data_IF_128575460635
#
_entry.id   IF_128575460635
#
_cell.length_a   1.000
_cell.length_b   1.000
_cell.length_c   1.000
_cell.angle_alpha   90.00
_cell.angle_beta   90.00
_cell.angle_gamma   90.00
#
_symmetry.space_group_name_H-M   'P 1'
#
loop_
_entity.id
_entity.type
_entity.pdbx_description
1 polymer ?
#
# COMPACT_ATOMS: atom_id res chain seq x y z
N UNK A 1 -6.29 -5.07 -4.23
CA UNK A 1 -5.31 -4.24 -5.00
C UNK A 1 -4.40 -3.71 -4.44
N UNK A 2 -3.21 -3.57 -4.88
CA UNK A 2 -1.97 -2.45 -4.38
C UNK A 2 -2.09 -2.06 -5.43
N UNK A 3 -1.81 -0.24 -5.37
CA UNK A 3 -1.40 0.14 -6.39
C UNK A 3 0.35 0.32 -6.29
N UNK A 4 0.95 0.00 -7.81
CA UNK A 4 2.16 0.30 -8.11
C UNK A 4 2.54 1.43 -9.16
N UNK A 5 3.16 2.92 -8.41
CA UNK A 5 3.15 3.99 -9.23
C UNK A 5 4.56 3.52 -10.66
N UNK A 6 4.84 2.99 -10.50
CA UNK A 6 5.88 2.44 -12.04
C UNK A 6 6.19 0.92 -11.62
N UNK A 7 6.30 0.65 -12.84
CA UNK A 7 5.98 -0.57 -13.44
C UNK A 7 7.38 -1.58 -12.42
N UNK A 8 7.13 -2.69 -12.07
CA UNK A 8 7.70 -3.51 -11.38
C UNK A 8 8.96 -4.19 -12.32
N UNK A 9 9.93 -3.72 -11.42
CA UNK A 9 11.33 -4.23 -12.17
C UNK A 9 12.04 -5.49 -11.55
N UNK A 10 11.70 -6.74 -11.64
CA UNK A 10 12.34 -7.67 -10.46
C UNK A 10 13.71 -8.10 -11.03
N UNK A 11 14.32 -7.36 -12.00
CA UNK A 11 15.83 -6.93 -11.79
C UNK A 11 16.66 -6.22 -10.66
N UNK A 12 15.89 -5.13 -10.40
CA UNK A 12 16.29 -4.14 -8.99
C UNK A 12 15.42 -4.65 -7.61
N UNK A 13 16.65 -5.56 -7.21
CA UNK A 13 16.32 -6.25 -5.54
C UNK A 13 14.88 -7.42 -5.66
N UNK A 14 14.68 -7.49 -4.56
CA UNK A 14 13.79 -8.60 -4.48
C UNK A 14 12.55 -8.05 -4.28
N UNK A 15 11.84 -7.67 -5.54
CA UNK A 15 9.93 -7.47 -4.95
C UNK A 15 8.80 -7.89 -3.97
N UNK A 16 8.54 -7.70 -3.29
CA UNK A 16 7.79 -8.47 -2.37
C UNK A 16 6.45 -7.72 -2.01
N UNK A 17 5.57 -8.64 -1.41
CA UNK A 17 4.53 -7.88 -0.59
C UNK A 17 4.85 -8.65 1.10
N UNK A 18 4.29 -7.70 1.76
CA UNK A 18 4.83 -8.03 3.21
C UNK A 18 3.15 -8.36 3.71
N UNK A 19 2.64 -8.60 4.70
CA UNK A 19 1.91 -9.28 5.10
C UNK A 19 2.16 -9.21 6.44
N UNK A 20 1.61 -7.77 7.83
CA UNK A 20 2.39 -7.57 8.68
C UNK A 20 0.69 -8.11 9.69
N UNK A 21 1.05 -8.28 11.11
CA UNK A 21 -0.11 -8.54 12.18
C UNK A 21 -0.31 -7.18 12.93
N UNK A 22 -0.97 -7.02 13.65
CA UNK A 22 -1.45 -5.76 14.49
C UNK A 22 0.12 -5.27 15.44
N UNK A 23 0.96 -6.00 15.80
CA UNK A 23 2.05 -5.60 16.35
C UNK A 23 3.34 -5.31 15.01
N UNK A 24 3.02 -5.51 14.30
CA UNK A 24 3.49 -5.65 12.90
C UNK A 24 4.82 -6.42 12.78
N UNK A 25 4.24 -7.57 13.38
CA UNK A 25 5.44 -9.05 13.00
C UNK A 25 4.65 -9.03 11.67
N UNK A 26 6.10 -9.71 10.64
CA UNK A 26 5.96 -10.25 9.84
C UNK A 26 5.23 -11.56 9.82
N UNK A 27 4.36 -12.14 9.08
CA UNK A 27 3.58 -12.97 8.70
C UNK A 27 3.57 -13.91 7.98
N UNK A 28 3.67 -13.55 6.26
CA UNK A 28 3.51 -13.48 5.25
C UNK A 28 4.24 -12.68 4.40
N UNK A 29 5.19 -13.37 3.05
CA UNK A 29 5.89 -12.40 2.25
C UNK A 29 5.49 -13.34 0.82
N UNK A 30 4.66 -12.31 -0.08
CA UNK A 30 4.42 -13.11 -1.19
C UNK A 30 5.21 -11.94 -2.34
N UNK A 31 5.82 -13.04 -3.63
CA UNK A 31 7.48 -12.91 -4.44
C UNK A 31 6.09 -11.63 -5.30
N UNK A 32 6.56 -10.83 -5.77
CA UNK A 32 6.32 -10.41 -6.63
C UNK A 32 6.75 -10.34 -8.46
N UNK A 33 7.85 -11.45 -8.34
CA UNK A 33 8.63 -11.90 -9.15
C UNK A 33 7.62 -11.89 -10.66
N UNK A 34 6.22 -12.47 -10.41
CA UNK A 34 5.70 -12.96 -11.52
C UNK A 34 5.08 -11.82 -12.48
N UNK A 35 4.99 -10.44 -11.33
CA UNK A 35 4.22 -9.25 -11.94
C UNK A 35 5.41 -8.29 -12.49
N UNK A 36 6.48 -8.93 -12.90
CA UNK A 36 7.37 -8.25 -13.76
C UNK A 36 7.00 -7.31 -14.80
N UNK A 37 7.11 -6.14 -15.26
CA UNK A 37 6.73 -4.96 -16.03
C UNK A 37 5.38 -4.25 -15.54
N UNK A 38 4.49 -5.32 -14.82
CA UNK A 38 2.97 -4.35 -14.53
C UNK A 38 3.24 -3.11 -13.83
N UNK A 39 2.39 -2.12 -13.57
CA UNK A 39 2.11 -1.37 -13.09
C UNK A 39 0.61 -0.72 -12.67
N UNK A 40 -0.04 0.03 -11.89
CA UNK A 40 -1.05 0.40 -11.51
C UNK A 40 -1.57 -0.46 -10.05
N UNK A 41 -2.97 -0.45 -10.74
CA UNK A 41 -3.68 -1.42 -9.65
C UNK A 41 -3.49 -3.03 -9.92
N UNK A 42 -3.03 -3.75 -9.02
CA UNK A 42 -2.66 -5.34 -9.18
C UNK A 42 -3.22 -6.16 -8.10
N UNK A 43 -3.82 -7.11 -8.25
CA UNK A 43 -4.54 -7.70 -7.47
C UNK A 43 -3.80 -9.17 -7.20
N UNK A 44 -3.99 -9.34 -6.01
CA UNK A 44 -3.64 -10.45 -5.07
C UNK A 44 -4.05 -11.01 -4.30
N UNK A 45 -4.45 -12.46 -3.89
CA UNK A 45 -4.72 -12.96 -2.92
C UNK A 45 -3.99 -13.52 -1.70
N UNK A 46 -4.49 -13.49 -0.42
CA UNK A 46 -3.69 -14.33 0.58
C UNK A 46 -4.83 -15.21 1.02
N UNK A 47 -4.74 -16.50 1.62
CA UNK A 47 -5.09 -17.48 2.08
C UNK A 47 -5.19 -17.29 3.85
N UNK A 48 -4.68 -16.90 4.09
CA UNK A 48 -4.94 -16.38 5.85
C UNK A 48 -3.82 -17.23 6.09
N UNK A 49 -2.74 -17.87 5.75
CA UNK A 49 -1.55 -18.57 6.17
C UNK A 49 -0.16 -17.77 6.24
N UNK A 50 0.00 -18.40 7.08
CA UNK A 50 1.52 -17.47 7.59
C UNK A 50 2.67 -18.74 6.51
N UNK A 51 3.93 -18.05 6.44
CA UNK A 51 4.87 -18.68 5.81
C UNK A 51 4.90 -20.53 5.71
N UNK A 52 4.76 -21.42 7.03
CA UNK A 52 4.83 -22.58 7.32
C UNK A 52 3.37 -23.02 6.87
N UNK A 53 2.52 -22.25 6.36
CA UNK A 53 1.41 -22.79 6.10
C UNK A 53 -0.09 -22.96 6.97
N UNK A 54 0.47 -22.75 7.87
CA UNK A 54 -0.93 -22.17 9.03
C UNK A 54 -1.80 -21.15 9.40
N UNK A 55 -2.69 -21.62 9.52
CA UNK A 55 -4.02 -20.07 9.17
C UNK A 55 -3.66 -19.59 10.70
N UNK A 56 -3.53 -18.30 10.56
CA UNK A 56 -3.17 -16.96 11.13
C UNK A 56 -4.71 -16.79 12.09
N UNK A 57 -4.45 -16.01 13.20
CA UNK A 57 -5.51 -15.69 13.71
C UNK A 57 -6.32 -14.65 13.02
N UNK A 58 -7.80 -14.61 13.59
CA UNK A 58 -8.60 -13.44 13.23
C UNK A 58 -8.00 -12.03 13.91
N UNK A 59 -8.44 -11.34 12.80
CA UNK A 59 -7.79 -9.85 12.89
C UNK A 59 -7.42 -8.96 12.18
N UNK A 60 -7.50 -7.77 11.96
CA UNK A 60 -6.66 -6.69 11.33
C UNK A 60 -4.98 -7.07 10.84
N UNK A 61 -4.73 -7.31 9.58
CA UNK A 61 -3.31 -7.30 8.88
C UNK A 61 -3.77 -6.16 8.34
N UNK A 62 -1.76 -5.86 8.10
CA UNK A 62 -1.19 -4.47 7.37
C UNK A 62 -0.70 -5.15 6.10
N UNK A 63 -0.95 -4.57 4.98
CA UNK A 63 -0.23 -4.85 3.76
C UNK A 63 0.10 -4.22 2.91
N UNK A 64 1.84 -4.07 2.82
CA UNK A 64 2.82 -3.21 2.23
C UNK A 64 3.32 -4.24 1.28
N UNK A 65 3.88 -3.12 0.49
CA UNK A 65 5.20 -4.18 -0.51
C UNK A 65 6.18 -2.70 -1.28
N UNK A 66 7.09 -3.55 -1.11
CA UNK A 66 8.79 -3.06 -1.33
C UNK A 66 8.94 -4.05 -3.05
N UNK A 67 9.48 -2.69 -3.76
CA UNK A 67 9.64 -3.22 -5.27
C UNK A 67 10.47 -1.60 -5.68
N UNK A 68 11.32 -2.18 -7.20
CA UNK A 68 12.26 -1.57 -7.61
C UNK A 68 13.47 -0.70 -6.65
N UNK A 69 14.57 -1.64 -6.41
CA UNK A 69 15.53 -1.10 -5.30
C UNK A 69 16.05 0.35 -6.29
N UNK A 70 16.24 1.06 -5.68
CA UNK A 70 17.43 2.03 -6.24
C UNK A 70 19.01 1.95 -5.83
N UNK A 71 19.60 2.05 -6.82
CA UNK A 71 20.96 1.39 -6.56
C UNK A 71 21.86 2.77 -6.03
N UNK A 72 21.16 3.82 -5.80
CA UNK A 72 22.07 4.65 -5.21
C UNK A 72 21.70 4.60 -3.85
N UNK A 73 20.29 5.02 -3.79
CA UNK A 73 19.98 5.41 -2.32
C UNK A 73 19.91 4.15 -1.07
N UNK A 74 19.80 2.72 -2.12
CA UNK A 74 19.76 1.31 -1.41
C UNK A 74 18.15 1.30 -0.86
N UNK A 75 17.04 1.89 -1.30
CA UNK A 75 15.67 2.10 -0.76
C UNK A 75 15.03 1.41 -1.84
N UNK A 76 14.15 0.51 -1.53
CA UNK A 76 12.95 -0.11 -2.02
C UNK A 76 11.56 1.62 -2.41
N UNK A 77 11.17 1.63 -3.40
CA UNK A 77 9.61 2.17 -3.60
C UNK A 77 8.80 1.63 -2.71
N UNK A 78 7.86 1.75 -2.02
CA UNK A 78 6.86 1.44 -1.09
C UNK A 78 5.67 1.77 -1.51
N UNK A 79 4.69 0.66 -1.64
CA UNK A 79 3.46 0.62 -1.31
C UNK A 79 2.40 -0.02 -0.49
N UNK A 80 1.01 0.34 -0.28
CA UNK A 80 0.50 -0.44 0.83
C UNK A 80 -1.23 -0.48 0.37
N UNK A 81 -1.89 -1.25 1.28
CA UNK A 81 -3.52 -0.96 1.11
C UNK A 81 -4.09 0.49 1.20
N UNK A 82 -5.06 1.04 0.57
CA UNK A 82 -5.87 2.39 1.00
C UNK A 82 -4.76 3.19 0.50
N UNK A 83 -4.14 2.97 -0.57
CA UNK A 83 -3.64 4.52 -1.42
C UNK A 83 -3.26 4.35 -2.86
N UNK A 84 -3.46 4.71 -3.54
CA UNK A 84 -3.33 4.90 -5.25
C UNK A 84 -4.14 5.68 -6.14
N UNK A 85 -4.22 5.67 -7.29
CA UNK A 85 -4.99 6.58 -8.49
C UNK A 85 -7.05 6.76 -7.97
N UNK A 86 -7.33 7.37 -8.07
CA UNK A 86 -9.09 7.74 -7.79
C UNK A 86 -9.02 7.93 -8.97
N UNK A 87 -9.80 6.76 -9.51
CA UNK A 87 -10.55 6.12 -10.68
C UNK A 87 -11.83 7.32 -11.02
N UNK A 88 -12.55 6.91 -10.16
CA UNK A 88 -13.59 7.60 -10.05
C UNK A 88 -14.31 8.18 -8.67
N UNK A 89 -15.21 9.18 -8.83
CA UNK A 89 -16.12 9.34 -7.72
C UNK A 89 -17.34 8.83 -7.61
N UNK A 90 -18.04 8.59 -6.49
CA UNK A 90 -19.20 8.06 -6.38
C UNK A 90 -19.94 8.42 -5.63
N UNK A 91 -21.85 9.24 -5.67
CA UNK A 91 -22.44 9.43 -4.76
C UNK A 91 -23.54 8.39 -4.24
N UNK A 92 -23.14 7.76 -3.00
CA UNK A 92 -23.64 6.79 -2.64
C UNK A 92 -24.34 7.78 -1.05
N UNK A 93 -25.93 7.71 -1.79
CA UNK A 93 -27.18 8.25 -1.22
C UNK A 93 -26.36 10.07 -0.95
N UNK A 94 -26.01 10.81 -1.34
CA UNK A 94 -25.68 12.12 -1.29
C UNK A 94 -24.15 12.05 -0.53
N UNK A 95 -23.39 10.56 -0.10
CA UNK A 95 -22.05 10.99 0.51
C UNK A 95 -20.95 10.47 -0.65
N UNK A 96 -19.88 11.50 -0.86
CA UNK A 96 -18.73 11.57 -1.73
C UNK A 96 -17.77 9.91 -1.31
N UNK A 97 -17.56 8.91 -2.65
CA UNK A 97 -17.00 7.56 -2.19
C UNK A 97 -15.97 8.39 -3.23
N UNK A 98 -14.47 7.33 -3.00
CA UNK A 98 -13.46 7.49 -4.00
C UNK A 98 -13.90 6.18 -4.22
N UNK A 99 -13.44 5.74 -5.74
CA UNK A 99 -12.95 4.21 -6.26
C UNK A 99 -11.48 4.12 -6.65
N UNK A 100 -10.82 3.34 -5.97
CA UNK A 100 -9.42 3.40 -5.77
C UNK A 100 -9.35 1.63 -6.23
N UNK A 101 -9.41 1.51 -7.47
CA UNK A 101 -9.39 0.35 -7.84
C UNK A 101 -10.76 -0.80 -7.00
N UNK A 102 -10.63 -2.00 -6.78
CA UNK A 102 -11.46 -2.57 -6.23
C UNK A 102 -12.12 -1.90 -4.70
N UNK A 103 -11.26 -0.96 -4.08
CA UNK A 103 -11.16 -0.44 -2.94
C UNK A 103 -12.76 0.78 -3.39
N UNK A 104 -13.75 0.72 -2.40
CA UNK A 104 -14.55 2.15 -2.23
C UNK A 104 -14.77 2.84 -1.03
N UNK A 105 -14.21 3.54 -1.02
CA UNK A 105 -14.23 4.28 0.42
C UNK A 105 -14.79 5.73 0.47
N UNK A 106 -15.11 6.36 1.80
CA UNK A 106 -15.21 7.68 2.25
C UNK A 106 -14.63 8.58 1.89
N UNK A 107 -14.51 9.82 1.14
CA UNK A 107 -13.83 10.70 0.76
C UNK A 107 -12.99 11.14 1.78
N UNK A 108 -13.82 11.58 3.05
CA UNK A 108 -13.28 11.86 4.83
C UNK A 108 -11.86 10.85 4.86
N UNK A 109 -11.66 9.55 4.51
CA UNK A 109 -11.10 8.44 4.82
C UNK A 109 -9.13 9.17 3.85
N UNK A 110 -9.66 9.98 3.08
CA UNK A 110 -8.19 10.88 1.87
C UNK A 110 -7.48 11.27 3.24
N UNK A 111 -6.30 11.70 3.49
CA UNK A 111 -5.51 12.51 4.18
C UNK A 111 -4.82 12.86 3.56
N UNK A 112 -4.08 12.89 2.05
CA UNK A 112 -3.26 13.35 1.05
C UNK A 112 -3.77 13.30 -0.20
N UNK A 113 -3.90 14.43 -0.93
CA UNK A 113 -3.86 14.25 -2.06
C UNK A 113 -2.24 14.87 -3.09
N UNK A 114 -2.01 13.96 -4.06
CA UNK A 114 -0.90 14.41 -4.93
C UNK A 114 -1.00 14.06 -6.62
N UNK A 115 -0.26 14.71 -7.61
CA UNK A 115 -0.54 14.38 -9.09
C UNK A 115 -0.04 12.77 -9.13
N UNK A 116 0.20 11.84 -9.78
CA UNK A 116 1.42 11.10 -10.35
C UNK A 116 2.21 11.53 -10.57
N UNK A 117 3.80 10.60 -10.79
CA UNK A 117 4.91 10.64 -10.61
C UNK A 117 5.61 12.28 -9.66
N UNK A 118 4.59 13.00 -9.17
CA UNK A 118 5.43 13.39 -7.92
C UNK A 118 5.31 13.03 -6.81
N UNK A 119 6.47 13.05 -5.97
CA UNK A 119 6.59 12.80 -4.68
C UNK A 119 5.34 13.03 -3.47
N UNK A 120 5.05 12.47 -2.74
CA UNK A 120 4.45 13.25 -1.37
C UNK A 120 5.72 14.46 -0.94
N UNK A 121 4.81 15.34 -0.23
CA UNK A 121 5.82 16.40 -0.02
C UNK A 121 6.41 15.81 1.35
N UNK A 122 7.05 15.57 1.53
CA UNK A 122 8.05 15.12 2.93
C UNK A 122 7.17 15.83 4.23
N UNK A 123 6.09 15.39 4.78
CA UNK A 123 5.54 15.70 5.90
C UNK A 123 6.22 15.47 6.85
N UNK A 124 6.89 17.02 7.43
CA UNK A 124 7.48 16.83 8.98
C UNK A 124 6.80 16.79 10.04
N UNK A 125 7.36 15.50 11.05
CA UNK A 125 6.27 15.00 12.03
C UNK A 125 5.64 16.61 12.86
N UNK A 126 4.45 16.29 12.69
CA UNK A 126 3.57 17.73 13.36
C UNK A 126 3.81 17.17 14.89
N UNK A 127 4.88 17.86 15.42
CA UNK A 127 4.95 18.44 17.13
C UNK A 127 3.55 17.66 17.68
N UNK A 128 2.80 17.26 18.28
CA UNK A 128 1.76 17.53 19.13
C UNK A 128 1.74 19.24 19.62
N UNK A 129 0.76 19.33 19.34
CA UNK A 129 0.59 20.98 20.45
C UNK A 129 0.49 21.03 21.52
N UNK A 130 1.46 21.42 22.32
CA UNK A 130 1.83 22.05 23.31
C UNK A 130 0.79 22.28 24.30
N UNK A 131 -0.13 21.58 24.95
CA UNK A 131 -1.36 21.64 26.02
C UNK A 131 -0.72 22.74 27.02
N UNK A 132 -1.35 23.87 26.73
CA UNK A 132 -0.80 24.90 27.40
C UNK A 132 -1.74 24.76 28.79
N UNK A 133 -1.05 24.65 29.68
CA UNK A 133 -1.84 24.32 30.65
C UNK A 133 -2.54 25.75 32.14
#
# INVERSE_FOLDING_TARGET
SLFFDEKIDASKGVPAIQILNENNELVKTIPLKDYNGQKGYINFEWDGTNEKGEKVPKGNYKIKAEYNLDSQSKQYLQTRIGRGEVESVIFDKGKPMLRMGEMILPIDSAIEFYKPDQKPLEQKPQTPPKETA
#
